data_IF_956825946450
#
_entry.id   IF_956825946450
#
_cell.length_a   1.000
_cell.length_b   1.000
_cell.length_c   1.000
_cell.angle_alpha   90.00
_cell.angle_beta   90.00
_cell.angle_gamma   90.00
#
_symmetry.space_group_name_H-M   'P 1'
#
loop_
_entity.id
_entity.type
_entity.pdbx_description
1 polymer ?
#
# COMPACT_ATOMS: atom_id res chain seq x y z
N UNK A 1 26.65 -30.04 62.52
CA UNK A 1 25.32 -29.00 62.71
C UNK A 1 25.60 -27.72 62.85
N UNK A 2 25.48 -26.69 61.86
CA UNK A 2 23.99 -26.23 61.13
C UNK A 2 24.43 -25.73 60.11
N UNK A 3 24.64 -26.19 58.50
CA UNK A 3 23.29 -26.30 57.93
C UNK A 3 22.31 -24.80 57.48
N UNK A 4 22.38 -24.78 56.01
CA UNK A 4 21.42 -23.55 55.52
C UNK A 4 22.45 -22.44 55.00
N UNK A 5 22.74 -22.56 53.39
CA UNK A 5 22.12 -22.63 51.94
C UNK A 5 21.31 -21.18 51.62
N UNK A 6 21.75 -20.43 50.29
CA UNK A 6 20.37 -20.54 49.50
C UNK A 6 20.85 -18.73 49.54
N UNK A 7 21.74 -18.36 48.36
CA UNK A 7 21.66 -18.10 47.03
C UNK A 7 20.27 -17.32 46.36
N UNK A 8 20.75 -16.74 45.33
CA UNK A 8 19.79 -16.24 44.32
C UNK A 8 18.72 -15.20 44.55
N UNK A 9 19.39 -13.37 44.26
CA UNK A 9 18.92 -12.23 43.64
C UNK A 9 17.86 -13.18 42.39
N UNK A 10 16.44 -12.72 42.24
CA UNK A 10 15.79 -12.60 41.16
C UNK A 10 16.54 -11.49 40.13
N UNK A 11 16.59 -11.74 39.25
CA UNK A 11 16.57 -11.08 37.61
C UNK A 11 15.90 -10.36 37.55
N UNK A 12 15.79 -9.14 37.24
CA UNK A 12 14.95 -8.13 36.59
C UNK A 12 14.35 -8.98 35.50
N UNK A 13 13.44 -9.82 35.24
CA UNK A 13 12.38 -10.11 34.29
C UNK A 13 11.98 -9.15 33.48
N UNK A 14 12.48 -8.16 32.48
CA UNK A 14 12.46 -7.37 31.35
C UNK A 14 11.18 -8.18 30.81
N UNK A 15 10.25 -8.27 31.25
CA UNK A 15 9.24 -8.89 30.43
C UNK A 15 8.87 -8.15 29.13
N UNK A 16 9.75 -8.13 28.03
CA UNK A 16 9.17 -7.80 26.43
C UNK A 16 7.50 -7.56 26.58
N UNK A 17 6.91 -6.53 26.34
CA UNK A 17 5.62 -6.96 25.84
C UNK A 17 5.10 -8.75 25.17
N UNK A 18 4.53 -9.34 25.41
CA UNK A 18 4.24 -10.29 24.54
C UNK A 18 3.64 -10.24 23.48
N UNK A 19 4.22 -9.93 22.23
CA UNK A 19 3.44 -9.58 21.02
C UNK A 19 2.10 -10.41 20.14
N UNK A 20 0.95 -9.59 20.27
CA UNK A 20 -0.38 -10.17 20.30
C UNK A 20 -0.42 -11.15 19.09
N UNK A 21 0.28 -11.00 18.09
CA UNK A 21 -0.06 -11.14 16.42
C UNK A 21 0.76 -11.85 16.45
N UNK A 22 0.63 -13.12 15.52
CA UNK A 22 2.02 -14.03 15.15
C UNK A 22 2.06 -13.99 13.17
N UNK A 23 2.73 -13.84 12.77
CA UNK A 23 3.10 -13.57 10.82
C UNK A 23 1.79 -14.46 10.53
N UNK A 24 1.37 -15.89 11.23
CA UNK A 24 0.50 -17.09 10.48
C UNK A 24 -0.74 -16.35 10.77
N UNK A 25 -1.09 -15.09 11.96
CA UNK A 25 -2.53 -14.90 12.33
C UNK A 25 -2.61 -13.48 11.11
N UNK A 26 -1.11 -12.49 10.80
CA UNK A 26 -1.19 -12.06 9.41
C UNK A 26 -1.77 -12.85 8.22
N UNK A 27 -1.35 -14.12 8.00
CA UNK A 27 -1.50 -14.89 7.12
C UNK A 27 -3.00 -15.12 6.47
N UNK A 28 -3.19 -15.51 8.01
CA UNK A 28 -4.77 -16.17 8.10
C UNK A 28 -6.29 -15.34 7.73
N UNK A 29 -5.55 -13.34 8.61
CA UNK A 29 -6.86 -12.39 8.57
C UNK A 29 -6.65 -11.57 6.53
N UNK A 30 -4.87 -12.02 6.32
CA UNK A 30 -4.94 -11.43 5.12
C UNK A 30 -5.93 -12.54 3.64
N UNK A 31 -5.93 -13.57 3.93
CA UNK A 31 -6.68 -14.61 3.38
C UNK A 31 -8.44 -15.02 3.67
N UNK A 32 -8.67 -14.43 4.82
CA UNK A 32 -10.22 -14.27 5.19
C UNK A 32 -10.48 -12.70 4.58
N UNK A 33 -9.78 -11.74 4.86
CA UNK A 33 -10.55 -10.67 3.84
C UNK A 33 -10.28 -10.77 1.93
N UNK A 34 -9.39 -11.23 2.33
CA UNK A 34 -9.19 -11.80 0.24
C UNK A 34 -10.39 -12.12 0.28
N UNK A 35 -10.67 -13.73 0.89
CA UNK A 35 -11.78 -14.45 0.51
C UNK A 35 -13.67 -13.64 0.78
N UNK A 36 -13.43 -12.58 2.14
CA UNK A 36 -14.86 -11.78 2.22
C UNK A 36 -14.39 -10.76 1.07
N UNK A 37 -13.70 -10.62 0.27
CA UNK A 37 -13.73 -9.06 -0.53
C UNK A 37 -13.64 -9.19 -1.89
N UNK A 38 -12.80 -10.06 -1.86
CA UNK A 38 -12.11 -9.87 -3.36
C UNK A 38 -13.09 -10.32 -5.08
N UNK A 39 -13.31 -9.46 -5.68
CA UNK A 39 -14.13 -9.36 -6.62
C UNK A 39 -13.33 -9.59 -8.12
N UNK A 40 -14.08 -10.27 -8.87
CA UNK A 40 -13.49 -10.37 -10.10
C UNK A 40 -12.89 -9.68 -11.07
N UNK A 41 -13.55 -8.71 -11.17
CA UNK A 41 -13.93 -7.57 -12.05
C UNK A 41 -13.15 -6.22 -11.24
N UNK A 42 -12.89 -5.31 -12.61
CA UNK A 42 -12.68 -3.70 -11.82
C UNK A 42 -10.82 -3.97 -11.59
N UNK A 43 -10.86 -2.47 -11.13
CA UNK A 43 -8.98 -2.09 -10.23
C UNK A 43 -9.09 -1.49 -9.15
N UNK A 44 -8.22 -2.09 -8.30
CA UNK A 44 -8.38 -1.03 -7.15
C UNK A 44 -7.29 0.66 -7.88
N UNK A 45 -7.94 1.61 -7.66
CA UNK A 45 -7.36 2.81 -8.03
C UNK A 45 -7.13 3.68 -6.87
N UNK A 46 -5.99 5.03 -6.78
CA UNK A 46 -5.92 6.23 -6.61
C UNK A 46 -5.80 7.31 -7.20
N UNK A 47 -6.76 8.23 -6.29
CA UNK A 47 -6.24 9.30 -7.02
C UNK A 47 -5.46 10.17 -6.40
N UNK A 48 -4.54 10.71 -7.11
CA UNK A 48 -3.12 11.46 -6.90
C UNK A 48 -3.98 13.18 -6.60
N UNK A 49 -3.35 13.98 -5.51
CA UNK A 49 -3.58 15.10 -5.76
C UNK A 49 -2.87 15.89 -6.99
N UNK A 50 -3.98 17.48 -7.40
CA UNK A 50 -3.25 17.54 -8.75
C UNK A 50 -1.93 18.58 -8.29
N UNK A 51 -1.26 18.74 -7.24
CA UNK A 51 -0.35 19.36 -7.02
C UNK A 51 0.54 18.64 -7.06
N UNK A 52 0.33 17.35 -6.23
CA UNK A 52 1.52 16.56 -6.55
C UNK A 52 1.51 15.55 -7.85
N UNK A 53 0.88 15.60 -8.60
CA UNK A 53 0.63 15.01 -9.84
C UNK A 53 1.26 15.72 -11.20
N UNK A 54 1.43 16.95 -10.74
CA UNK A 54 1.90 18.16 -11.41
C UNK A 54 3.57 18.03 -11.44
N UNK A 55 4.17 18.22 -10.04
CA UNK A 55 5.35 17.91 -9.76
C UNK A 55 5.78 16.95 -9.85
N UNK A 56 4.94 16.04 -9.69
CA UNK A 56 6.05 14.45 -10.11
C UNK A 56 6.29 14.33 -12.09
N UNK A 57 5.21 14.89 -12.44
CA UNK A 57 5.37 14.98 -13.65
C UNK A 57 6.67 15.84 -14.72
N UNK A 58 6.63 17.07 -13.76
CA UNK A 58 7.78 17.86 -14.06
C UNK A 58 8.77 17.19 -13.61
N UNK A 59 9.19 16.38 -12.35
CA UNK A 59 10.15 15.67 -11.93
C UNK A 59 10.98 14.86 -13.17
N UNK A 60 9.79 13.88 -13.70
CA UNK A 60 10.04 13.15 -14.38
C UNK A 60 9.92 13.42 -16.14
N UNK A 61 10.03 14.63 -16.54
CA UNK A 61 10.19 14.72 -17.83
C UNK A 61 11.29 14.42 -18.73
N UNK A 62 12.53 14.17 -17.39
CA UNK A 62 13.55 13.94 -18.29
C UNK A 62 14.21 12.65 -17.81
N UNK A 63 13.67 11.74 -16.67
CA UNK A 63 14.32 10.49 -16.47
C UNK A 63 13.80 9.17 -16.75
N UNK A 64 12.90 9.26 -18.28
CA UNK A 64 12.95 8.44 -19.22
C UNK A 64 11.78 7.64 -19.06
N UNK A 65 10.26 8.37 -17.94
CA UNK A 65 9.00 7.72 -17.60
C UNK A 65 8.68 7.85 -18.68
N UNK A 66 8.19 6.88 -20.12
CA UNK A 66 7.64 6.43 -20.86
C UNK A 66 6.27 6.50 -21.06
N UNK A 67 5.61 7.62 -21.59
CA UNK A 67 4.23 7.70 -21.90
C UNK A 67 3.93 7.14 -23.06
N UNK A 68 2.74 5.98 -22.47
CA UNK A 68 2.23 5.76 -24.05
C UNK A 68 0.48 6.05 -24.06
N UNK A 69 -0.11 6.20 -25.43
CA UNK A 69 -1.27 7.07 -25.54
C UNK A 69 -1.69 5.62 -25.56
N UNK A 70 -3.17 5.06 -25.20
CA UNK A 70 -4.03 3.82 -25.14
C UNK A 70 -4.95 4.36 -25.70
N UNK A 71 -6.41 3.59 -26.28
CA UNK A 71 -7.38 3.79 -26.07
C UNK A 71 -8.57 2.93 -24.86
N UNK A 72 -9.03 3.50 -24.03
CA UNK A 72 -9.59 2.78 -23.08
C UNK A 72 -11.32 2.67 -23.31
N UNK A 73 -11.54 1.35 -24.07
CA UNK A 73 -12.84 1.29 -24.37
C UNK A 73 -13.97 1.27 -23.40
N UNK A 74 -13.77 1.57 -22.16
CA UNK A 74 -14.77 1.46 -20.99
C UNK A 74 -15.08 3.31 -21.20
N UNK A 75 -14.09 4.06 -21.02
CA UNK A 75 -14.36 5.79 -20.87
C UNK A 75 -14.48 5.62 -22.63
N UNK A 76 -14.35 5.52 -23.22
CA UNK A 76 -14.53 5.78 -24.94
C UNK A 76 -13.27 6.79 -24.81
N UNK A 77 -12.42 6.71 -25.07
CA UNK A 77 -11.40 7.94 -24.52
C UNK A 77 -9.95 7.54 -24.87
N UNK A 78 -8.73 8.51 -24.99
CA UNK A 78 -7.79 7.57 -24.45
C UNK A 78 -7.16 8.68 -23.60
N UNK A 79 -5.60 7.92 -22.72
CA UNK A 79 -5.61 7.88 -21.49
C UNK A 79 -4.37 7.98 -22.17
N UNK A 80 -2.98 8.51 -21.33
CA UNK A 80 -1.92 8.19 -21.27
C UNK A 80 -1.20 7.27 -20.31
N UNK A 81 -0.68 6.46 -20.32
CA UNK A 81 -0.39 5.46 -19.37
C UNK A 81 1.07 5.68 -19.49
N UNK A 82 1.62 4.93 -18.17
CA UNK A 82 2.94 4.71 -18.05
C UNK A 82 3.05 3.37 -16.58
N UNK A 83 4.24 3.08 -16.52
CA UNK A 83 4.42 1.83 -15.65
C UNK A 83 5.40 2.44 -15.35
N UNK A 84 5.50 1.90 -13.65
CA UNK A 84 6.31 2.26 -12.66
C UNK A 84 6.89 1.06 -11.56
N UNK A 85 7.75 0.86 -11.58
CA UNK A 85 8.14 -0.38 -10.56
C UNK A 85 8.10 -0.06 -9.11
N UNK A 86 7.71 -0.57 -8.23
CA UNK A 86 7.57 -0.02 -6.74
C UNK A 86 8.11 -1.75 -6.05
N UNK A 87 8.90 -1.31 -5.12
CA UNK A 87 8.86 -2.69 -4.09
C UNK A 87 8.07 -2.97 -2.74
N UNK A 88 7.40 -4.49 -2.97
CA UNK A 88 6.72 -4.88 -1.85
C UNK A 88 7.73 -6.71 -1.07
N UNK A 89 7.71 -6.82 0.25
CA UNK A 89 8.83 -7.58 0.25
C UNK A 89 9.78 -7.81 -0.45
N UNK A 90 10.80 -6.55 -1.23
CA UNK A 90 11.69 -7.05 -1.69
C UNK A 90 11.50 -7.47 -3.19
N UNK A 91 9.98 -7.91 -3.45
CA UNK A 91 9.69 -8.18 -5.07
C UNK A 91 8.95 -7.15 -5.98
N UNK A 92 9.54 -6.53 -7.04
CA UNK A 92 9.03 -5.78 -7.72
C UNK A 92 7.32 -5.86 -8.19
N UNK A 93 6.89 -4.72 -8.08
CA UNK A 93 5.31 -4.97 -8.19
C UNK A 93 4.78 -3.96 -9.33
N UNK A 94 4.46 -3.79 -10.73
CA UNK A 94 4.39 -2.96 -11.50
C UNK A 94 3.06 -2.44 -10.76
N UNK A 95 2.74 -1.35 -10.89
CA UNK A 95 1.93 0.24 -11.37
C UNK A 95 1.31 1.10 -11.97
N UNK A 96 0.57 0.45 -12.87
CA UNK A 96 -0.19 1.87 -13.97
C UNK A 96 -0.54 2.98 -13.54
N UNK A 97 0.47 4.33 -14.18
CA UNK A 97 0.35 5.26 -13.89
C UNK A 97 -0.96 5.82 -15.02
N UNK A 98 -2.07 6.38 -14.87
CA UNK A 98 -2.91 6.83 -15.87
C UNK A 98 -3.26 8.34 -15.76
N UNK A 99 -3.51 8.63 -17.01
CA UNK A 99 -3.71 10.14 -17.01
C UNK A 99 -4.66 10.33 -17.84
N UNK A 100 -5.43 11.75 -17.84
CA UNK A 100 -6.68 12.15 -19.08
C UNK A 100 -5.62 13.07 -19.72
N UNK A 101 -5.74 12.80 -21.20
CA UNK A 101 -5.30 13.00 -22.48
C UNK A 101 -5.94 14.78 -22.54
N UNK A 102 -7.30 15.25 -22.23
CA UNK A 102 -8.28 16.20 -21.44
C UNK A 102 -8.71 15.99 -20.70
N UNK A 103 -9.32 17.02 -19.71
CA UNK A 103 -10.61 17.33 -19.06
C UNK A 103 -11.80 16.33 -19.29
N UNK A 104 -11.97 15.29 -17.97
CA UNK A 104 -12.46 14.11 -18.19
C UNK A 104 -13.89 14.37 -17.21
N UNK A 105 -15.16 14.30 -17.08
CA UNK A 105 -16.31 14.33 -16.61
C UNK A 105 -16.24 12.64 -15.56
N UNK A 106 -16.75 13.56 -14.77
CA UNK A 106 -16.97 11.71 -13.08
C UNK A 106 -17.31 10.78 -13.88
N UNK A 107 -18.37 10.67 -14.19
CA UNK A 107 -19.17 9.52 -15.07
C UNK A 107 -18.04 8.80 -15.61
N UNK A 108 -18.18 9.24 -16.87
CA UNK A 108 -16.70 8.96 -17.90
C UNK A 108 -15.90 8.22 -17.37
N UNK A 109 -15.02 9.23 -16.35
CA UNK A 109 -13.68 8.44 -15.84
C UNK A 109 -13.38 7.15 -14.72
N UNK A 110 -14.97 7.18 -13.79
CA UNK A 110 -14.95 5.70 -13.15
C UNK A 110 -15.82 4.88 -13.58
N UNK A 111 -15.99 4.81 -14.68
CA UNK A 111 -16.65 4.09 -15.89
C UNK A 111 -15.27 3.10 -16.24
N UNK A 112 -14.02 3.83 -16.68
CA UNK A 112 -12.95 3.82 -16.98
C UNK A 112 -12.26 2.75 -15.85
N UNK A 113 -12.60 2.60 -14.96
CA UNK A 113 -11.89 1.90 -13.77
C UNK A 113 -12.60 1.07 -13.32
N UNK A 114 -14.24 0.91 -13.31
CA UNK A 114 -15.66 0.15 -12.95
C UNK A 114 -15.88 0.43 -11.65
N UNK A 115 -15.68 1.72 -10.59
CA UNK A 115 -16.49 2.27 -9.42
C UNK A 115 -17.86 3.34 -10.14
N UNK A 116 -18.13 3.57 -8.86
CA UNK A 116 -19.02 4.76 -9.05
C UNK A 116 -18.78 5.74 -7.82
N UNK A 117 -19.88 7.28 -8.31
CA UNK A 117 -19.54 8.61 -8.07
C UNK A 117 -18.60 8.76 -7.16
N UNK A 118 -17.79 9.46 -6.84
CA UNK A 118 -17.33 10.63 -5.82
C UNK A 118 -16.44 11.84 -6.07
N UNK A 119 -16.35 12.55 -7.41
CA UNK A 119 -15.76 13.58 -7.78
C UNK A 119 -16.45 14.80 -9.14
N UNK A 120 -15.47 15.89 -9.13
CA UNK A 120 -16.14 17.30 -9.81
C UNK A 120 -16.35 17.40 -11.40
N UNK A 121 -15.04 16.21 -11.60
CA UNK A 121 -14.51 15.68 -12.98
C UNK A 121 -12.94 15.59 -12.54
N UNK A 122 -12.02 15.12 -13.20
CA UNK A 122 -10.40 15.02 -13.49
C UNK A 122 -9.56 15.78 -14.76
N UNK A 123 -8.79 16.85 -13.95
CA UNK A 123 -7.94 17.65 -14.60
C UNK A 123 -7.22 16.64 -15.59
N UNK A 124 -6.29 17.17 -16.53
CA UNK A 124 -5.36 16.80 -17.20
C UNK A 124 -4.48 16.37 -16.71
N UNK A 125 -4.02 16.70 -16.12
CA UNK A 125 -2.90 16.94 -14.67
C UNK A 125 -2.72 15.72 -13.79
N UNK A 126 -4.29 15.33 -13.53
CA UNK A 126 -4.52 14.24 -12.94
C UNK A 126 -3.61 12.93 -12.68
N UNK A 127 -3.36 12.61 -11.87
CA UNK A 127 -2.59 11.25 -11.87
C UNK A 127 -3.13 10.61 -11.14
N UNK A 128 -3.12 9.03 -11.74
CA UNK A 128 -4.13 7.64 -11.03
C UNK A 128 -3.25 6.74 -11.45
N UNK A 129 -2.93 6.18 -10.10
CA UNK A 129 -2.47 4.67 -9.74
C UNK A 129 -3.41 3.44 -10.06
N UNK A 130 -3.29 2.76 -11.01
CA UNK A 130 -4.32 1.66 -11.20
C UNK A 130 -3.19 0.23 -10.73
N UNK A 131 -3.21 -0.16 -10.05
CA UNK A 131 -3.02 -1.72 -9.27
C UNK A 131 -3.42 -2.45 -9.86
N UNK A 132 -3.04 -3.51 -9.80
CA UNK A 132 -2.87 -4.90 -10.67
C UNK A 132 -4.53 -5.40 -10.56
N UNK A 133 -5.31 -5.53 -11.34
CA UNK A 133 -7.00 -6.11 -11.53
C UNK A 133 -7.13 -7.85 -11.52
N UNK A 134 -5.78 -8.27 -11.32
CA UNK A 134 -5.91 -9.36 -11.40
C UNK A 134 -4.18 -10.36 -10.29
N UNK A 135 -3.98 -10.41 -9.09
CA UNK A 135 -3.16 -11.30 -8.66
C UNK A 135 -2.15 -11.93 -9.49
N UNK A 136 -1.52 -11.78 -9.34
CA UNK A 136 -0.45 -13.30 -9.90
C UNK A 136 -0.05 -14.21 -9.38
N UNK A 137 -0.74 -15.57 -9.57
CA UNK A 137 -0.54 -16.34 -9.41
C UNK A 137 0.63 -17.31 -9.14
N UNK A 138 1.81 -16.93 -9.35
CA UNK A 138 2.90 -17.21 -8.99
C UNK A 138 3.19 -16.70 -7.99
N UNK A 139 2.97 -15.34 -7.60
CA UNK A 139 3.60 -14.66 -6.40
C UNK A 139 3.20 -15.16 -4.69
N UNK A 140 3.57 -16.25 -4.41
CA UNK A 140 3.55 -17.10 -3.11
C UNK A 140 3.04 -15.98 -1.93
N UNK A 141 2.16 -15.35 -1.82
CA UNK A 141 1.87 -14.27 -1.01
C UNK A 141 2.02 -15.22 0.81
N UNK A 142 1.94 -16.22 0.81
CA UNK A 142 1.92 -17.07 2.06
C UNK A 142 3.15 -16.91 2.95
N UNK A 143 4.20 -16.84 1.42
CA UNK A 143 5.54 -17.45 1.98
C UNK A 143 6.33 -15.56 2.06
N UNK A 144 5.90 -14.76 1.49
CA UNK A 144 6.42 -13.57 1.46
C UNK A 144 5.77 -12.67 3.18
N UNK A 145 4.52 -13.25 3.72
CA UNK A 145 4.22 -12.60 4.69
C UNK A 145 4.55 -13.62 5.80
N UNK A 146 4.92 -15.07 5.51
CA UNK A 146 5.56 -15.42 6.57
C UNK A 146 6.95 -16.56 5.82
N UNK A 147 7.86 -15.81 5.91
CA UNK A 147 9.08 -16.84 5.34
C UNK A 147 9.39 -17.98 5.77
N UNK A 148 9.65 -19.06 5.87
CA UNK A 148 10.33 -20.37 6.48
C UNK A 148 11.50 -20.39 6.78
N UNK A 149 12.69 -19.31 6.62
CA UNK A 149 13.93 -18.58 7.08
C UNK A 149 13.33 -18.09 8.54
N UNK A 150 13.62 -18.30 9.54
CA UNK A 150 13.83 -17.53 10.77
C UNK A 150 14.75 -16.54 10.72
N UNK A 151 15.74 -17.01 10.00
CA UNK A 151 17.35 -16.06 10.41
C UNK A 151 16.80 -14.69 9.31
N UNK A 152 15.78 -14.67 8.29
CA UNK A 152 15.30 -13.62 7.71
C UNK A 152 13.85 -13.20 8.61
N UNK A 153 13.50 -13.92 10.00
CA UNK A 153 12.17 -13.70 10.43
C UNK A 153 11.90 -11.89 11.09
N UNK A 154 11.71 -10.94 9.90
CA UNK A 154 11.61 -9.87 9.84
C UNK A 154 10.34 -9.61 11.59
N UNK A 155 11.25 -8.48 12.36
CA UNK A 155 9.71 -8.64 13.57
C UNK A 155 8.51 -8.03 12.51
N UNK A 156 7.41 -8.36 13.36
CA UNK A 156 5.84 -7.84 12.84
C UNK A 156 6.54 -6.29 13.66
N UNK A 157 7.11 -5.19 12.62
CA UNK A 157 6.99 -4.01 12.60
C UNK A 157 6.18 -3.44 11.75
N UNK A 158 6.54 -1.42 12.30
CA UNK A 158 6.08 -0.74 11.21
C UNK A 158 6.02 -0.98 9.52
N UNK A 159 7.11 -1.50 9.22
CA UNK A 159 7.45 -1.37 7.82
C UNK A 159 7.17 -2.70 7.44
N UNK A 160 7.39 -4.00 8.26
CA UNK A 160 6.20 -5.11 7.47
C UNK A 160 4.69 -4.83 7.48
N UNK A 161 4.04 -3.99 7.97
CA UNK A 161 2.72 -3.91 8.49
C UNK A 161 2.74 -2.95 7.13
N UNK A 162 3.23 -1.62 6.60
CA UNK A 162 3.34 -1.33 5.44
C UNK A 162 3.23 -2.23 4.19
N UNK A 163 3.86 -2.84 4.16
CA UNK A 163 4.44 -3.94 3.15
C UNK A 163 3.08 -4.68 3.12
N UNK A 164 2.65 -5.37 4.03
CA UNK A 164 1.31 -6.38 3.76
C UNK A 164 0.64 -5.64 3.89
N UNK A 165 0.12 -4.24 3.79
CA UNK A 165 -0.98 -2.98 3.15
C UNK A 165 -0.93 -3.18 1.75
N UNK A 166 0.45 -2.69 1.29
CA UNK A 166 0.76 -2.53 -0.04
C UNK A 166 0.62 -3.63 -0.70
N UNK A 167 0.80 -4.87 -0.33
CA UNK A 167 1.09 -6.38 -1.16
C UNK A 167 -0.46 -6.44 -0.96
N UNK A 168 -1.46 -6.17 -0.60
CA UNK A 168 -2.63 -6.78 -0.14
C UNK A 168 -3.93 -5.93 -1.42
N UNK A 169 -2.77 -4.26 -1.57
CA UNK A 169 -3.87 -3.57 -2.59
C UNK A 169 -2.98 -3.85 -3.95
N UNK A 170 -1.90 -3.64 -4.00
CA UNK A 170 -0.83 -3.46 -5.32
C UNK A 170 -0.72 -4.60 -5.67
N UNK A 171 -0.64 -5.78 -5.25
CA UNK A 171 -0.83 -7.34 -5.58
C UNK A 171 -1.80 -8.00 -5.83
N UNK A 172 -3.38 -7.10 -6.44
CA UNK A 172 -4.56 -6.72 -6.74
C UNK A 172 -5.33 -8.15 -5.98
N UNK A 173 -5.14 -8.25 -4.38
CA UNK A 173 -5.52 -9.28 -3.57
C UNK A 173 -7.29 -8.86 -2.93
N UNK A 174 -7.05 -7.51 -3.39
CA UNK A 174 -8.58 -6.27 -3.20
C UNK A 174 -8.94 -5.50 -4.27
N UNK A 175 -10.12 -5.17 -3.99
CA UNK A 175 -10.55 -4.12 -5.09
C UNK A 175 -10.96 -2.82 -4.58
N UNK A 176 -11.11 -2.41 -3.00
CA UNK A 176 -11.87 -1.58 -2.79
C UNK A 176 -11.28 -1.45 -1.26
N UNK A 177 -11.10 -0.13 -0.96
CA UNK A 177 -10.60 0.45 0.28
C UNK A 177 -11.19 0.23 1.37
N UNK A 178 -12.93 -0.62 1.75
CA UNK A 178 -13.07 -1.15 2.86
C UNK A 178 -12.12 -2.51 3.49
N UNK A 179 -11.88 -3.26 2.55
CA UNK A 179 -10.79 -4.16 2.83
C UNK A 179 -9.68 -3.88 3.40
N UNK A 180 -8.74 -2.58 2.68
CA UNK A 180 -8.05 -2.41 3.24
C UNK A 180 -8.11 -1.46 4.58
N UNK A 181 -9.10 -0.54 4.85
CA UNK A 181 -9.64 -0.11 6.07
C UNK A 181 -9.60 -1.50 7.45
N UNK A 182 -10.74 -2.38 7.25
CA UNK A 182 -10.60 -3.38 7.96
C UNK A 182 -9.57 -4.22 8.31
N UNK A 183 -8.25 -4.39 7.36
CA UNK A 183 -7.03 -4.99 7.90
C UNK A 183 -6.10 -3.94 8.92
N UNK A 184 -5.74 -2.78 8.36
CA UNK A 184 -5.28 -1.62 9.17
C UNK A 184 -6.28 -1.28 10.33
N UNK A 185 -7.42 -1.67 10.82
CA UNK A 185 -7.88 -1.82 12.26
C UNK A 185 -7.84 -2.51 12.53
N UNK A 186 -7.20 -4.06 12.60
CA UNK A 186 -7.33 -5.13 13.07
C UNK A 186 -5.36 -4.93 13.28
N UNK A 187 -4.70 -4.52 12.29
CA UNK A 187 -3.57 -4.53 12.73
C UNK A 187 -3.41 -2.93 14.36
N UNK A 188 -4.47 -2.50 14.09
CA UNK A 188 -4.19 -1.20 14.89
C UNK A 188 -4.56 -1.66 16.51
N UNK A 189 -5.90 -2.66 16.60
CA UNK A 189 -6.75 -3.39 17.98
C UNK A 189 -5.09 -4.49 17.99
N UNK A 190 -4.45 -5.39 17.26
CA UNK A 190 -3.83 -6.29 17.68
C UNK A 190 -2.37 -6.40 17.64
N UNK A 191 -1.70 -4.89 17.58
CA UNK A 191 -0.78 -4.77 18.27
C UNK A 191 -0.12 -3.82 19.48
N UNK A 192 1.40 -4.09 19.69
CA UNK A 192 1.58 -3.72 20.69
C UNK A 192 1.96 -1.99 20.71
N UNK A 193 1.54 -1.13 21.69
CA UNK A 193 1.51 0.05 21.81
C UNK A 193 2.63 0.66 20.78
N UNK A 194 3.37 0.16 21.48
CA UNK A 194 5.05 0.62 20.85
C UNK A 194 5.31 0.78 19.36
N UNK A 195 4.59 -0.36 18.17
CA UNK A 195 4.21 0.18 17.09
C UNK A 195 3.04 0.50 16.64
N UNK A 196 2.42 0.51 17.31
CA UNK A 196 0.76 1.57 17.24
C UNK A 196 0.70 2.50 17.18
N UNK A 197 1.63 3.00 18.50
CA UNK A 197 2.09 4.24 18.14
C UNK A 197 3.08 5.06 16.79
N UNK A 198 3.89 4.50 16.66
CA UNK A 198 4.94 4.51 15.16
C UNK A 198 4.29 4.63 13.64
N UNK A 199 2.60 3.68 13.90
CA UNK A 199 1.90 2.93 12.45
C UNK A 199 0.93 4.55 12.94
N UNK A 200 0.38 4.48 13.99
CA UNK A 200 -0.35 5.69 14.09
C UNK A 200 0.07 7.49 13.61
N UNK A 201 1.52 7.49 14.05
CA UNK A 201 2.16 9.13 13.93
C UNK A 201 2.48 8.85 12.66
N UNK A 202 2.67 7.61 11.43
CA UNK A 202 2.50 7.75 10.61
C UNK A 202 2.09 7.79 9.53
N UNK A 203 0.73 7.44 10.12
CA UNK A 203 -0.78 7.84 9.87
C UNK A 203 -1.67 8.71 10.49
N UNK A 204 -0.92 9.64 11.23
CA UNK A 204 -1.22 11.10 11.39
C UNK A 204 -0.17 12.06 10.77
N UNK A 205 0.95 11.87 10.57
CA UNK A 205 1.69 12.95 10.54
C UNK A 205 1.86 13.46 8.59
N UNK A 206 0.78 14.31 8.41
CA UNK A 206 1.04 15.15 7.12
C UNK A 206 0.27 16.43 7.48
N UNK A 207 1.33 17.57 7.67
CA UNK A 207 0.45 19.18 7.69
C UNK A 207 0.84 19.25 6.48
N UNK A 208 0.35 18.64 5.29
CA UNK A 208 0.23 18.93 4.03
C UNK A 208 -1.53 18.64 3.67
N UNK A 209 -1.83 19.90 3.78
CA UNK A 209 -3.02 20.36 2.50
C UNK A 209 -5.03 19.63 2.54
N UNK A 210 -5.48 20.30 2.72
CA UNK A 210 -7.60 20.11 3.08
C UNK A 210 -7.59 19.79 1.74
N UNK A 211 -6.99 18.89 0.88
CA UNK A 211 -8.30 19.11 -0.66
C UNK A 211 -7.65 17.32 -0.74
N UNK A 212 -8.42 16.39 -0.62
CA UNK A 212 -8.82 15.18 -1.10
C UNK A 212 -10.13 14.33 -0.65
N UNK A 213 -10.25 13.56 -2.01
CA UNK A 213 -11.45 13.23 -2.16
C UNK A 213 -11.37 11.70 -2.01
N UNK A 214 -10.27 11.37 -1.39
CA UNK A 214 -9.82 9.91 -0.41
C UNK A 214 -8.99 10.43 0.57
N UNK A 215 -9.32 10.21 1.83
CA UNK A 215 -8.86 10.88 2.96
C UNK A 215 -7.26 11.00 3.37
N UNK A 216 -6.54 11.16 3.82
CA UNK A 216 -5.03 12.05 3.75
C UNK A 216 -4.35 10.52 4.16
N UNK A 217 -4.87 9.26 4.35
CA UNK A 217 -3.90 8.53 4.40
C UNK A 217 -4.02 7.30 3.45
N UNK A 218 -4.56 7.76 2.45
CA UNK A 218 -4.50 6.83 1.12
C UNK A 218 -3.48 7.75 0.43
N UNK A 219 -3.62 9.19 0.56
CA UNK A 219 -1.99 9.79 -0.28
C UNK A 219 -0.98 9.58 0.59
N UNK A 220 -1.05 9.05 1.20
CA UNK A 220 0.54 8.50 2.39
C UNK A 220 0.78 7.12 1.36
N UNK A 221 -0.06 6.59 2.12
CA UNK A 221 0.63 5.22 0.85
C UNK A 221 1.32 5.40 -0.45
N UNK A 222 0.77 6.04 -1.15
CA UNK A 222 0.85 6.45 -2.32
C UNK A 222 1.88 7.24 -2.75
N UNK A 223 2.02 8.05 -1.38
CA UNK A 223 3.04 8.92 -1.26
C UNK A 223 4.44 7.97 -1.62
N UNK A 224 4.76 6.87 -0.70
CA UNK A 224 5.17 5.96 -0.26
C UNK A 224 5.76 5.25 -1.34
N UNK A 225 4.70 4.96 -2.50
CA UNK A 225 5.00 4.27 -3.78
C UNK A 225 5.71 5.04 -4.36
N UNK A 226 5.79 6.08 -4.96
CA UNK A 226 6.39 7.43 -5.46
C UNK A 226 7.64 7.41 -5.07
N UNK A 227 7.86 7.75 -3.67
CA UNK A 227 9.12 7.93 -2.57
C UNK A 227 9.89 6.55 -2.96
N UNK A 228 9.59 5.37 -3.16
CA UNK A 228 10.19 3.99 -3.21
C UNK A 228 10.73 4.19 -4.99
N UNK A 229 10.11 4.42 -5.66
CA UNK A 229 10.47 4.75 -6.86
C UNK A 229 11.20 5.74 -7.50
N UNK A 230 11.37 7.01 -6.79
CA UNK A 230 12.20 8.32 -6.43
C UNK A 230 13.47 7.59 -5.98
N UNK A 231 13.88 7.15 -4.87
CA UNK A 231 14.76 6.44 -4.40
C UNK A 231 15.51 5.27 -5.31
N UNK A 232 14.96 4.43 -6.14
CA UNK A 232 15.21 3.81 -7.17
C UNK A 232 15.88 4.77 -8.57
N UNK A 233 15.24 5.72 -8.99
CA UNK A 233 15.84 6.39 -10.00
C UNK A 233 17.26 6.71 -9.35
N UNK A 234 17.86 7.22 -8.24
CA UNK A 234 18.52 7.84 -7.65
C UNK A 234 19.74 6.93 -7.30
N UNK A 235 19.49 5.90 -7.30
CA UNK A 235 20.22 4.49 -6.87
C UNK A 235 20.24 3.15 -7.92
N UNK A 236 20.34 3.12 -9.34
CA UNK A 236 20.14 2.51 -10.18
C UNK A 236 21.26 1.23 -9.39
N UNK A 237 20.89 -0.07 -9.63
CA UNK A 237 21.87 -1.18 -9.51
C UNK A 237 22.17 -1.59 -10.69
#
# INVERSE_FOLDING_TARGET
MSSADSESKPLLATTTPAQKITKGDVVNKFKELHNKHYVTRGYMIHTVSDVFSKQFCEMHLTTGLEWKVEYNQYAETRVRVAEIKTFVFGKPILVALERPIKQVHRSEFEYHFGFGGHCKGYSDTRLIARFLGQFDKDLNYEELLNPADEENATPIDETYVKNVLKLFIMGGYIKYWKAYYEFRDWFMENMDESVRGELSLAMSRSNFEKDFSTGPEIDRMTKSIFEDYELRLSHPF
#
